data_IF_268317510783
#
_entry.id   IF_268317510783
#
_cell.length_a   1.000
_cell.length_b   1.000
_cell.length_c   1.000
_cell.angle_alpha   90.00
_cell.angle_beta   90.00
_cell.angle_gamma   90.00
#
_symmetry.space_group_name_H-M   'P 1'
#
loop_
_entity.id
_entity.type
_entity.pdbx_description
1 polymer ?
#
# COMPACT_ATOMS: atom_id res chain seq x y z
N UNK A 1 13.40 1.42 -9.69
CA UNK A 1 14.91 1.37 -8.70
C UNK A 1 13.53 1.40 -7.65
N UNK A 2 14.28 0.27 -6.04
CA UNK A 2 13.35 -0.09 -5.07
C UNK A 2 13.80 1.01 -4.09
N UNK A 3 12.30 1.44 -3.25
CA UNK A 3 12.75 2.39 -2.41
C UNK A 3 12.36 1.94 -0.89
N UNK A 4 13.28 2.41 0.07
CA UNK A 4 12.74 2.06 1.51
C UNK A 4 10.94 2.62 1.86
N UNK A 5 10.72 1.83 2.53
CA UNK A 5 9.15 2.42 3.34
C UNK A 5 10.04 2.73 4.55
N UNK A 6 9.75 4.04 5.29
CA UNK A 6 9.90 4.15 6.49
C UNK A 6 8.89 4.41 7.78
N UNK A 7 9.22 3.05 8.75
CA UNK A 7 8.17 2.68 9.76
C UNK A 7 7.66 4.40 10.34
N UNK A 8 6.50 4.58 10.81
CA UNK A 8 6.15 5.73 11.29
C UNK A 8 6.72 5.87 12.63
N UNK A 9 7.65 6.65 13.35
CA UNK A 9 8.32 6.82 14.70
C UNK A 9 7.06 6.28 15.92
N UNK A 10 6.17 6.06 15.77
CA UNK A 10 5.17 5.44 16.81
C UNK A 10 4.75 4.11 16.81
N UNK A 11 5.37 3.57 15.68
CA UNK A 11 5.56 2.48 15.14
C UNK A 11 6.51 1.27 15.73
N UNK A 12 6.26 -0.07 16.42
CA UNK A 12 7.04 -0.96 16.50
C UNK A 12 6.70 -2.19 15.54
N UNK A 13 8.14 -1.78 14.75
CA UNK A 13 8.55 -2.79 13.88
C UNK A 13 9.32 -3.79 13.84
N UNK A 14 9.92 -4.25 15.04
CA UNK A 14 10.28 -5.54 15.49
C UNK A 14 11.87 -6.41 14.40
N UNK A 15 12.45 -5.08 13.93
CA UNK A 15 13.35 -5.62 12.96
C UNK A 15 12.99 -5.94 11.85
N UNK A 16 11.81 -5.58 11.46
CA UNK A 16 11.07 -5.71 10.11
C UNK A 16 11.97 -4.27 9.20
N UNK A 17 12.23 -4.39 7.70
CA UNK A 17 12.46 -3.92 7.15
C UNK A 17 11.26 -3.67 5.87
N UNK A 18 11.46 -2.99 4.85
CA UNK A 18 10.77 -2.85 4.07
C UNK A 18 10.72 -1.99 2.82
N UNK A 19 10.68 -2.29 1.73
CA UNK A 19 11.07 -1.67 0.63
C UNK A 19 9.83 -2.19 -0.75
N UNK A 20 10.16 -1.00 -1.59
CA UNK A 20 9.16 -1.38 -2.57
C UNK A 20 9.71 -0.55 -3.92
N UNK A 21 9.42 -1.66 -5.50
CA UNK A 21 9.51 -0.61 -6.75
C UNK A 21 8.27 -0.63 -7.39
N UNK A 22 7.97 0.03 -7.66
CA UNK A 22 7.17 0.74 -8.54
C UNK A 22 7.48 1.25 -10.03
N UNK A 23 6.58 0.84 -10.87
CA UNK A 23 7.06 1.43 -12.70
C UNK A 23 5.29 1.86 -13.31
N UNK A 24 5.41 2.89 -13.96
CA UNK A 24 4.20 3.22 -14.17
C UNK A 24 4.25 2.86 -16.11
N UNK A 25 3.43 2.43 -16.40
CA UNK A 25 3.13 2.32 -18.21
C UNK A 25 2.19 2.46 -18.83
N UNK A 26 1.82 3.55 -19.11
CA UNK A 26 0.16 3.75 -19.60
C UNK A 26 -0.57 4.50 -18.16
N UNK A 27 -1.82 3.35 -17.95
CA UNK A 27 -2.16 3.67 -17.08
C UNK A 27 -2.26 1.95 -16.06
N UNK A 28 -0.93 1.65 -16.22
CA UNK A 28 -0.65 0.40 -15.59
C UNK A 28 0.40 0.92 -14.27
N UNK A 29 0.04 0.48 -13.28
CA UNK A 29 1.11 0.95 -12.15
C UNK A 29 1.76 -0.42 -11.43
N UNK A 30 2.69 -1.12 -11.69
CA UNK A 30 3.26 -2.07 -10.92
C UNK A 30 4.03 -2.04 -9.77
N UNK A 31 3.55 -3.22 -8.99
CA UNK A 31 4.13 -2.68 -7.47
C UNK A 31 4.70 -3.81 -6.81
N UNK A 32 5.96 -3.98 -6.76
CA UNK A 32 6.81 -4.44 -5.87
C UNK A 32 7.20 -4.74 -4.42
N UNK A 33 6.44 -5.29 -3.76
CA UNK A 33 6.79 -4.94 -2.02
C UNK A 33 7.75 -6.31 -1.24
N UNK A 34 8.90 -5.84 -0.60
CA UNK A 34 9.66 -6.80 -0.44
C UNK A 34 9.87 -6.29 1.62
N UNK A 35 9.12 -7.53 2.41
CA UNK A 35 9.30 -7.36 3.65
C UNK A 35 10.45 -8.09 3.85
N UNK A 36 11.18 -8.00 4.84
CA UNK A 36 12.30 -8.87 4.85
C UNK A 36 12.50 -8.44 7.12
N UNK A 37 13.01 -9.07 7.19
CA UNK A 37 13.37 -9.35 9.12
C UNK A 37 12.79 -11.47 9.52
N UNK A 38 12.05 -10.48 10.71
CA UNK A 38 11.55 -11.67 11.16
C UNK A 38 10.17 -12.07 10.59
N UNK A 39 9.74 -12.33 9.89
CA UNK A 39 8.56 -12.35 8.85
C UNK A 39 7.48 -13.08 9.07
N UNK A 40 8.08 -14.03 9.98
CA UNK A 40 7.15 -15.40 10.46
C UNK A 40 6.60 -14.47 11.86
N UNK A 41 7.11 -13.67 12.23
CA UNK A 41 5.99 -12.42 13.28
C UNK A 41 4.66 -11.97 12.79
N UNK A 42 4.69 -11.81 11.99
CA UNK A 42 3.74 -11.22 11.33
C UNK A 42 2.58 -11.88 10.94
N UNK A 43 1.12 -11.16 11.12
CA UNK A 43 -0.48 -11.61 11.57
C UNK A 43 -0.40 -11.46 9.97
N UNK A 44 -1.12 -12.71 9.15
CA UNK A 44 -0.88 -12.65 7.93
C UNK A 44 -2.85 -12.59 7.65
N UNK A 45 -3.29 -12.10 7.02
CA UNK A 45 -4.77 -12.11 6.66
C UNK A 45 -4.96 -13.70 6.00
N UNK A 46 -6.10 -14.36 6.54
CA UNK A 46 -6.24 -15.21 5.77
C UNK A 46 -6.58 -15.52 4.02
N UNK A 47 -6.11 -16.46 3.52
CA UNK A 47 -6.52 -16.03 2.20
C UNK A 47 -8.11 -16.30 2.19
N UNK A 48 -8.39 -15.19 0.61
CA UNK A 48 -9.39 -15.36 0.03
C UNK A 48 -9.89 -15.42 -1.54
N UNK A 49 -10.83 -15.21 -1.37
CA UNK A 49 -11.32 -14.95 -3.32
C UNK A 49 -10.62 -13.65 -3.79
N UNK A 50 -10.42 -13.27 -5.13
CA UNK A 50 -10.13 -11.81 -5.08
C UNK A 50 -11.61 -11.02 -5.77
N UNK A 51 -11.50 -10.56 -4.40
CA UNK A 51 -13.02 -9.87 -4.01
C UNK A 51 -12.65 -8.51 -3.76
N UNK A 52 -13.77 -7.39 -4.05
CA UNK A 52 -13.62 -6.19 -3.57
C UNK A 52 -14.00 -6.55 -1.84
N UNK A 53 -13.38 -5.46 -0.82
CA UNK A 53 -13.55 -5.73 0.52
C UNK A 53 -13.10 -4.42 0.89
N UNK A 54 -13.99 -3.79 1.70
CA UNK A 54 -13.55 -3.03 2.68
C UNK A 54 -12.60 -2.86 3.98
N UNK A 55 -11.96 -1.88 4.70
CA UNK A 55 -11.71 -2.01 5.65
C UNK A 55 -10.28 -3.14 5.71
N UNK A 56 -9.61 -3.29 4.83
CA UNK A 56 -8.64 -3.86 5.19
C UNK A 56 -6.97 -3.43 5.39
N UNK A 57 -7.11 -2.43 5.48
CA UNK A 57 -6.43 -1.17 6.50
C UNK A 57 -6.10 -1.55 7.84
N UNK A 58 -6.92 -2.40 8.28
CA UNK A 58 -7.09 -2.79 9.77
C UNK A 58 -6.43 -4.54 9.97
N UNK A 59 -5.78 -4.89 8.89
CA UNK A 59 -4.67 -6.05 9.00
C UNK A 59 -3.64 -5.90 8.56
N UNK A 60 -2.84 -6.59 8.03
CA UNK A 60 -1.77 -6.58 7.27
C UNK A 60 -1.64 -6.45 6.23
N UNK A 61 -1.67 -5.44 5.22
CA UNK A 61 -2.40 -4.54 4.54
C UNK A 61 -1.25 -3.68 3.77
N UNK A 62 -1.12 -3.92 2.27
CA UNK A 62 -0.11 -2.86 1.30
C UNK A 62 -0.77 -1.71 0.37
N UNK A 63 -0.84 -0.73 0.45
CA UNK A 63 -1.01 0.45 0.20
C UNK A 63 -0.35 1.13 -1.16
N UNK A 64 -1.27 1.64 -2.23
CA UNK A 64 -0.87 2.85 -3.30
C UNK A 64 -1.49 4.01 -3.16
N UNK A 65 -1.35 4.98 -3.35
CA UNK A 65 -2.10 6.48 -3.39
C UNK A 65 -1.60 6.87 -4.71
N UNK A 66 -2.53 7.20 -5.85
CA UNK A 66 -1.81 7.93 -6.96
C UNK A 66 -2.67 9.12 -7.22
N UNK A 67 -2.18 10.33 -7.54
CA UNK A 67 -2.68 11.64 -7.46
C UNK A 67 -3.03 12.21 -8.63
N UNK A 68 -4.31 12.76 -9.04
CA UNK A 68 -5.11 13.56 -9.92
C UNK A 68 -5.00 15.03 -9.41
N UNK A 69 -5.36 15.28 -10.78
CA UNK A 69 -5.54 17.11 -10.56
C UNK A 69 -6.99 17.45 -9.22
N UNK A 70 -7.77 17.06 -9.39
CA UNK A 70 -8.38 16.87 -8.37
C UNK A 70 -8.81 15.90 -7.25
N UNK A 71 -7.66 15.38 -7.03
CA UNK A 71 -7.81 14.83 -6.18
C UNK A 71 -6.64 13.30 -5.85
N UNK A 72 -6.85 12.39 -5.12
CA UNK A 72 -6.54 10.81 -5.64
C UNK A 72 -6.80 9.55 -5.49
N UNK A 73 -6.80 8.61 -6.61
CA UNK A 73 -7.15 7.20 -6.07
C UNK A 73 -6.46 6.08 -5.04
N UNK A 74 -7.03 5.66 -3.58
CA UNK A 74 -6.59 4.67 -3.03
C UNK A 74 -6.36 3.57 -3.46
N UNK A 75 -5.43 2.59 -3.29
CA UNK A 75 -5.34 1.46 -3.43
C UNK A 75 -4.98 0.29 -2.08
N UNK A 76 -6.02 -0.21 -2.13
CA UNK A 76 -5.26 -1.24 -0.76
C UNK A 76 -5.65 -2.75 -1.11
N UNK A 77 -4.33 -3.39 -0.81
CA UNK A 77 -3.81 -4.84 -1.80
C UNK A 77 -3.24 -5.63 -0.07
N UNK A 78 -4.70 -6.34 -0.33
CA UNK A 78 -4.21 -7.36 1.04
C UNK A 78 -3.31 -8.77 0.94
N UNK A 79 -2.75 -9.33 1.47
CA UNK A 79 -2.05 -10.58 0.99
C UNK A 79 -2.73 -11.85 0.70
N UNK A 80 -3.82 -11.23 1.34
CA UNK A 80 -5.31 -12.64 1.36
C UNK A 80 -5.71 -12.59 0.02
N UNK A 81 -5.37 -11.71 -1.20
CA UNK A 81 -6.05 -11.55 -2.26
C UNK A 81 -7.16 -10.26 -2.61
N UNK A 82 -7.95 -10.30 -1.07
CA UNK A 82 -8.93 -9.40 -1.25
C UNK A 82 -8.27 -7.98 -1.64
N UNK A 83 -9.21 -7.17 -2.60
CA UNK A 83 -8.87 -5.41 -2.94
C UNK A 83 -9.58 -4.79 -2.64
N UNK A 84 -9.45 -3.19 -2.48
CA UNK A 84 -10.07 -1.94 -2.52
C UNK A 84 -9.47 -1.06 -3.02
N UNK A 85 -10.36 -0.04 -3.77
CA UNK A 85 -10.10 0.99 -4.61
C UNK A 85 -11.04 2.04 -4.15
N UNK A 86 -10.45 3.58 -3.51
CA UNK A 86 -11.34 4.17 -3.29
C UNK A 86 -10.79 5.65 -4.54
N UNK A 87 -11.87 6.56 -5.26
CA UNK A 87 -11.41 8.26 -5.32
C UNK A 87 -11.94 9.01 -4.24
N UNK A 88 -10.85 9.55 -3.85
CA UNK A 88 -11.20 11.42 -3.18
C UNK A 88 -11.27 12.54 -3.99
N UNK A 89 -11.74 12.99 -3.54
CA UNK A 89 -11.89 14.87 -3.98
C UNK A 89 -10.68 15.81 -3.61
N UNK A 90 -10.45 15.30 -2.83
CA UNK A 90 -8.83 15.87 -1.70
C UNK A 90 -8.98 15.17 -0.38
N UNK A 91 -7.90 15.49 0.82
CA UNK A 91 -7.38 15.23 1.48
C UNK A 91 -8.88 14.09 2.52
N UNK A 92 -9.03 13.44 2.57
CA UNK A 92 -9.96 12.41 3.62
C UNK A 92 -11.44 13.12 3.03
N UNK A 93 -11.55 13.81 1.71
CA UNK A 93 -13.00 13.92 0.99
C UNK A 93 -13.13 13.33 0.12
N UNK A 94 -14.96 13.27 0.10
CA UNK A 94 -15.09 12.80 -1.51
C UNK A 94 -15.22 11.51 -1.64
N UNK A 95 -14.38 10.52 -0.56
CA UNK A 95 -14.36 9.01 -0.68
C UNK A 95 -15.56 8.65 -1.33
N UNK A 96 -15.50 7.94 -2.60
CA UNK A 96 -16.31 6.72 -3.51
C UNK A 96 -15.28 5.81 -3.84
N UNK A 97 -16.17 4.80 -4.03
CA UNK A 97 -15.51 3.25 -4.90
C UNK A 97 -14.54 3.63 -6.20
N UNK A 98 -13.79 3.02 -6.50
CA UNK A 98 -13.32 3.27 -7.66
C UNK A 98 -13.35 2.09 -8.62
N UNK A 99 -14.07 2.51 -9.62
CA UNK A 99 -14.06 1.38 -10.40
C UNK A 99 -12.97 0.57 -11.35
N UNK A 100 -12.52 -0.52 -10.89
CA UNK A 100 -11.49 -1.22 -11.69
C UNK A 100 -11.40 -2.68 -11.94
N UNK A 101 -10.97 -3.43 -12.87
CA UNK A 101 -10.90 -4.74 -13.00
C UNK A 101 -10.46 -5.24 -11.99
N UNK A 102 -10.79 -6.24 -11.12
CA UNK A 102 -9.50 -6.87 -10.14
C UNK A 102 -8.18 -6.99 -10.21
N UNK A 103 -7.34 -6.36 -9.33
CA UNK A 103 -5.93 -6.36 -9.60
C UNK A 103 -5.65 -7.99 -9.61
N UNK A 104 -4.08 -8.15 -10.37
CA UNK A 104 -3.49 -9.50 -10.17
C UNK A 104 -2.30 -9.30 -8.71
N UNK A 105 -3.11 -9.57 -7.77
CA UNK A 105 -1.76 -9.80 -6.88
C UNK A 105 -1.73 -10.98 -6.28
N UNK A 106 0.00 -11.07 -6.14
CA UNK A 106 0.72 -12.36 -6.01
C UNK A 106 1.52 -12.14 -4.78
N UNK A 107 1.45 -12.64 -3.96
CA UNK A 107 2.14 -13.37 -2.52
C UNK A 107 3.11 -14.45 -2.70
N UNK A 108 4.55 -14.19 -2.19
CA UNK A 108 5.32 -15.18 -1.79
C UNK A 108 5.90 -14.82 -0.64
N UNK A 109 6.38 -16.32 0.03
CA UNK A 109 6.83 -16.60 1.16
C UNK A 109 8.02 -17.46 1.42
N UNK A 110 9.15 -16.74 1.92
CA UNK A 110 10.33 -17.36 2.13
C UNK A 110 10.71 -17.57 3.96
N UNK A 111 11.61 -18.43 4.33
CA UNK A 111 11.54 -18.13 6.03
C UNK A 111 12.61 -16.33 5.70
N UNK A 112 12.21 -15.51 6.45
CA UNK A 112 12.77 -14.55 6.59
C UNK A 112 12.08 -13.30 5.61
N UNK A 113 11.37 -13.83 4.34
CA UNK A 113 10.88 -13.07 3.90
C UNK A 113 10.09 -12.68 2.93
N UNK A 114 9.12 -11.77 2.72
CA UNK A 114 7.76 -12.01 1.89
C UNK A 114 7.56 -11.15 0.75
N UNK A 115 6.95 -11.31 -0.35
CA UNK A 115 6.84 -10.19 -1.80
C UNK A 115 5.19 -10.33 -1.44
N UNK A 116 5.18 -8.80 -1.89
CA UNK A 116 3.80 -8.72 -2.58
C UNK A 116 3.83 -8.12 -3.74
N UNK A 117 3.65 -8.83 -5.03
CA UNK A 117 3.39 -8.11 -5.88
C UNK A 117 2.08 -7.96 -6.73
N UNK A 118 1.41 -6.95 -7.38
CA UNK A 118 0.79 -6.05 -7.68
C UNK A 118 0.13 -5.01 -9.13
N UNK A 119 -0.51 -5.14 -10.00
CA UNK A 119 -0.39 -4.87 -11.05
C UNK A 119 -2.53 -3.46 -10.83
N UNK A 120 -2.61 -2.87 -11.11
CA UNK A 120 -3.09 -2.46 -10.64
C UNK A 120 -3.69 -0.55 -11.81
N UNK A 121 -5.09 -0.63 -12.42
CA UNK A 121 -5.39 0.63 -12.88
C UNK A 121 -5.42 1.80 -12.66
N UNK A 122 -4.55 2.35 -12.84
CA UNK A 122 -4.41 4.21 -12.51
C UNK A 122 -5.30 4.55 -13.19
N UNK A 123 -5.82 5.84 -12.66
CA UNK A 123 -7.31 6.92 -13.02
C UNK A 123 -6.50 7.31 -14.01
N UNK A 124 -7.80 7.77 -15.06
CA UNK A 124 -7.31 9.25 -15.85
C UNK A 124 -6.91 10.02 -15.28
N UNK A 125 -6.28 10.94 -16.15
CA UNK A 125 -5.37 11.81 -15.57
C UNK A 125 -4.16 11.62 -14.34
N UNK A 126 -3.40 10.74 -14.07
CA UNK A 126 -2.69 10.70 -13.57
C UNK A 126 -1.60 11.06 -13.01
N UNK A 127 -1.28 11.97 -12.54
CA UNK A 127 -0.14 12.65 -12.43
C UNK A 127 1.34 11.77 -12.34
N UNK A 128 1.41 11.01 -12.07
CA UNK A 128 2.92 10.36 -11.78
C UNK A 128 3.31 10.39 -10.11
N UNK A 129 2.64 11.30 -9.54
CA UNK A 129 2.84 11.25 -8.15
C UNK A 129 2.20 10.73 -7.23
N UNK A 130 3.21 9.62 -6.72
CA UNK A 130 2.75 8.24 -6.06
C UNK A 130 2.90 8.60 -4.50
N UNK A 131 1.85 7.87 -3.93
CA UNK A 131 2.25 7.47 -2.31
C UNK A 131 2.58 5.93 -2.13
N UNK A 132 3.58 5.38 -1.25
CA UNK A 132 3.53 3.73 -0.96
C UNK A 132 3.71 3.35 -0.06
N UNK A 133 2.49 2.63 0.37
CA UNK A 133 2.39 2.49 2.39
C UNK A 133 2.26 1.04 2.44
N UNK A 134 2.13 0.60 4.23
CA UNK A 134 1.65 -0.43 4.36
C UNK A 134 1.26 -0.63 5.93
N UNK A 135 0.67 -1.29 5.80
CA UNK A 135 0.33 -1.15 7.54
C UNK A 135 0.71 -2.56 7.93
N UNK A 136 1.46 -3.16 8.79
CA UNK A 136 1.62 -4.22 9.06
C UNK A 136 1.59 -5.04 10.46
N UNK A 137 0.19 -5.91 10.39
CA UNK A 137 0.16 -6.40 11.90
C UNK A 137 0.70 -7.33 12.48
N UNK A 138 1.33 -7.20 14.03
CA UNK A 138 2.16 -8.04 14.50
C UNK A 138 1.35 -9.44 15.65
N UNK A 139 1.90 -10.79 15.52
CA UNK A 139 0.88 -11.50 16.27
C UNK A 139 0.99 -11.41 17.34
N UNK A 140 1.94 -10.27 17.77
CA UNK A 140 1.53 -9.89 19.47
C UNK A 140 0.51 -8.39 19.39
N UNK A 141 0.22 -8.41 18.72
CA UNK A 141 -1.26 -7.02 18.08
C UNK A 141 -0.38 -5.62 18.25
N UNK A 142 1.02 -5.90 17.86
CA UNK A 142 1.43 -4.56 17.03
C UNK A 142 1.23 -4.47 15.27
N UNK A 143 0.95 -2.89 15.66
CA UNK A 143 0.59 -2.40 14.55
C UNK A 143 1.89 -1.31 13.81
N UNK A 144 2.91 -1.80 12.85
CA UNK A 144 3.62 -0.88 11.87
C UNK A 144 2.74 -0.86 11.05
N UNK A 145 2.75 1.10 11.15
CA UNK A 145 2.41 2.21 9.78
C UNK A 145 4.32 2.14 8.64
N UNK A 146 4.20 1.89 7.84
CA UNK A 146 5.06 2.41 6.74
C UNK A 146 4.71 3.01 5.77
N UNK A 147 5.83 3.84 5.55
CA UNK A 147 5.13 5.34 4.09
C UNK A 147 7.17 5.61 3.24
N UNK A 148 6.38 5.86 2.38
CA UNK A 148 7.93 6.62 1.44
C UNK A 148 7.86 7.83 2.42
N UNK A 149 7.25 8.88 3.34
CA UNK A 149 7.01 10.06 3.57
C UNK A 149 6.21 9.97 5.25
N UNK A 150 6.31 10.37 6.20
CA UNK A 150 5.27 10.54 7.33
C UNK A 150 5.41 11.85 7.58
N UNK A 151 4.76 13.10 7.19
CA UNK A 151 4.59 14.58 7.24
C UNK A 151 3.91 15.12 8.32
N UNK A 152 3.13 14.10 9.13
CA UNK A 152 2.20 14.63 10.46
C UNK A 152 2.81 13.70 11.88
N UNK A 153 2.36 13.70 12.86
CA UNK A 153 2.67 13.58 14.20
C UNK A 153 1.98 11.69 13.83
N UNK A 154 0.90 11.48 13.32
CA UNK A 154 0.08 10.79 12.93
C UNK A 154 0.49 9.48 11.32
N UNK A 155 0.32 8.56 11.79
CA UNK A 155 0.63 7.98 10.85
C UNK A 155 -0.89 8.12 9.61
N UNK A 156 -0.83 9.22 8.99
CA UNK A 156 -1.74 9.91 7.90
C UNK A 156 -0.82 9.34 6.47
N UNK A 157 -1.49 8.24 5.98
CA UNK A 157 -0.64 7.82 4.85
C UNK A 157 -1.61 8.70 3.28
N UNK A 158 -2.78 9.39 3.96
CA UNK A 158 -3.95 10.52 3.05
C UNK A 158 -3.25 11.89 3.30
N UNK A 159 -2.03 12.18 4.00
CA UNK A 159 -1.52 13.81 3.40
C UNK A 159 -0.99 13.91 2.33
N UNK A 160 -1.16 14.89 1.52
CA UNK A 160 -0.51 15.32 0.18
C UNK A 160 1.46 14.99 0.17
N UNK A 161 1.82 15.37 0.98
CA UNK A 161 3.48 15.03 1.24
C UNK A 161 3.88 13.76 1.44
N UNK A 162 2.91 12.93 1.91
CA UNK A 162 3.18 11.02 1.74
C UNK A 162 3.41 10.98 0.48
N UNK A 163 2.65 11.26 -0.57
CA UNK A 163 3.23 11.05 -2.11
C UNK A 163 4.32 12.10 -2.63
N UNK A 164 5.66 10.85 -2.00
CA UNK A 164 6.86 11.48 -2.28
C UNK A 164 7.62 10.62 -3.30
N UNK A 165 6.79 9.87 -4.37
CA UNK A 165 7.53 9.50 -5.59
C UNK A 165 6.91 10.07 -6.76
N UNK A 166 7.49 9.97 -7.90
CA UNK A 166 7.14 10.83 -8.96
C UNK A 166 7.58 9.58 -10.01
N UNK A 167 6.62 9.51 -10.60
CA UNK A 167 6.60 8.03 -11.89
C UNK A 167 6.52 9.31 -13.07
N UNK A 168 6.98 8.76 -14.39
CA UNK A 168 6.96 9.60 -15.62
C UNK A 168 5.45 8.82 -16.31
#
# INVERSE_FOLDING_TARGET
>A
MRLPLIPHPTSRHDGLTLEVEARRQGDRLSLDYALSGPVETVLWPQDAARVRTDDLWRATCFEAFAATPDGYVEYNLSPSGAWAAYRFEGYRHGMRAFDMTAPFIVTRRAPGQFALTADVTLPDGATGVIGLTAVIQGMNGSVGYWALAHPSDKPDFHHPDSFALELP
#
